data_IF_898436982143
#
_entry.id   IF_898436982143
#
_cell.length_a   1.000
_cell.length_b   1.000
_cell.length_c   1.000
_cell.angle_alpha   90.00
_cell.angle_beta   90.00
_cell.angle_gamma   90.00
#
_symmetry.space_group_name_H-M   'P 1'
#
loop_
_entity.id
_entity.type
_entity.pdbx_description
1 polymer ?
#
# COMPACT_ATOMS: atom_id res chain seq x y z
N UNK A 1 -45.18 -38.92 -42.68
CA UNK A 1 -43.62 -38.08 -41.99
C UNK A 1 -43.92 -37.66 -40.66
N UNK A 2 -43.47 -37.89 -39.67
CA UNK A 2 -43.95 -37.34 -38.73
C UNK A 2 -42.72 -36.71 -37.84
N UNK A 3 -41.99 -35.08 -38.43
CA UNK A 3 -40.76 -34.50 -38.16
C UNK A 3 -40.55 -34.31 -36.41
N UNK A 4 -39.76 -35.36 -35.25
CA UNK A 4 -39.46 -34.62 -34.12
C UNK A 4 -38.51 -33.95 -34.24
N UNK A 5 -39.43 -32.03 -33.53
CA UNK A 5 -38.60 -31.38 -32.80
C UNK A 5 -38.02 -31.67 -31.66
N UNK A 6 -36.94 -31.44 -31.84
CA UNK A 6 -36.23 -31.36 -30.27
C UNK A 6 -35.97 -29.84 -30.19
N UNK A 7 -36.70 -29.39 -28.94
CA UNK A 7 -36.80 -28.15 -28.11
C UNK A 7 -35.49 -28.11 -27.37
N UNK A 8 -33.84 -27.77 -28.04
CA UNK A 8 -33.14 -27.61 -26.91
C UNK A 8 -33.58 -26.27 -25.85
N UNK A 9 -33.73 -26.73 -24.75
CA UNK A 9 -34.21 -25.04 -23.95
C UNK A 9 -32.79 -25.32 -23.68
N UNK A 10 -32.31 -23.58 -23.68
CA UNK A 10 -30.84 -22.98 -23.50
C UNK A 10 -31.67 -22.49 -21.98
N UNK A 11 -30.97 -23.05 -20.73
CA UNK A 11 -31.16 -22.23 -20.15
C UNK A 11 -29.98 -21.16 -19.54
N UNK A 12 -30.67 -20.02 -19.64
CA UNK A 12 -29.72 -18.63 -19.62
C UNK A 12 -29.49 -18.53 -18.24
N UNK A 13 -28.24 -18.92 -17.63
CA UNK A 13 -27.46 -18.75 -16.80
C UNK A 13 -27.15 -17.82 -16.23
N UNK A 14 -27.86 -16.93 -15.87
CA UNK A 14 -27.32 -15.50 -15.67
C UNK A 14 -26.76 -15.77 -14.04
N UNK A 15 -25.22 -15.61 -14.22
CA UNK A 15 -24.46 -15.24 -13.43
C UNK A 15 -24.10 -13.94 -13.12
N UNK A 16 -25.01 -13.48 -12.05
CA UNK A 16 -25.19 -12.10 -11.74
C UNK A 16 -23.48 -12.15 -11.11
N UNK A 17 -22.88 -11.68 -11.77
CA UNK A 17 -21.91 -11.11 -10.69
C UNK A 17 -22.03 -10.20 -9.60
N UNK A 18 -22.83 -10.25 -8.64
CA UNK A 18 -22.52 -9.14 -7.69
C UNK A 18 -21.16 -8.69 -7.17
N UNK A 19 -20.83 -7.57 -7.50
CA UNK A 19 -19.54 -7.30 -7.48
C UNK A 19 -20.14 -6.83 -6.33
N UNK A 20 -19.35 -7.86 -5.22
CA UNK A 20 -19.15 -6.88 -3.80
C UNK A 20 -18.31 -5.80 -4.00
N UNK A 21 -18.66 -4.50 -3.84
CA UNK A 21 -18.03 -3.51 -3.65
C UNK A 21 -17.10 -3.37 -2.23
N UNK A 22 -15.78 -4.02 -2.11
CA UNK A 22 -15.48 -4.14 -0.46
C UNK A 22 -14.73 -2.81 -0.60
N UNK A 23 -15.17 -2.29 0.89
CA UNK A 23 -14.70 -0.74 1.30
C UNK A 23 -13.19 -0.33 0.56
N UNK A 24 -13.19 0.68 0.59
CA UNK A 24 -12.01 1.24 0.49
C UNK A 24 -11.35 2.66 1.89
N UNK A 25 -10.79 1.51 2.84
CA UNK A 25 -10.54 1.77 4.00
C UNK A 25 -9.29 2.24 3.65
N UNK A 26 -8.76 4.09 3.67
CA UNK A 26 -7.45 4.20 3.52
C UNK A 26 -6.35 4.75 4.32
N UNK A 27 -7.00 4.73 5.40
CA UNK A 27 -6.09 5.36 6.37
C UNK A 27 -5.96 4.60 7.57
N UNK A 28 -4.85 4.15 8.35
CA UNK A 28 -4.65 3.02 9.12
C UNK A 28 -4.71 3.94 10.77
N UNK A 29 -5.30 3.04 12.04
CA UNK A 29 -5.26 3.74 12.67
C UNK A 29 -5.23 2.11 13.80
N UNK A 30 -4.27 1.90 14.47
CA UNK A 30 -3.98 0.98 15.46
C UNK A 30 -3.76 1.38 16.69
N UNK A 31 -4.01 0.00 17.24
CA UNK A 31 -3.77 0.24 18.83
C UNK A 31 -2.12 0.22 19.04
N UNK A 32 -1.31 0.95 19.73
CA UNK A 32 0.13 0.75 20.69
C UNK A 32 0.11 0.97 21.75
N UNK A 33 -1.48 0.62 22.59
CA UNK A 33 -0.64 0.36 24.26
C UNK A 33 -1.55 -1.07 24.69
N UNK A 34 -1.41 -2.30 25.01
CA UNK A 34 -2.24 -3.32 25.50
C UNK A 34 -2.91 -2.71 26.40
N UNK A 35 -4.21 -2.74 26.63
CA UNK A 35 -5.07 -3.07 28.07
C UNK A 35 -5.26 -1.54 27.90
N UNK A 36 -5.54 -0.72 26.89
CA UNK A 36 -6.40 0.42 26.74
C UNK A 36 -7.99 1.02 26.83
N UNK A 37 -8.23 1.61 27.10
CA UNK A 37 -9.58 2.52 26.24
C UNK A 37 -9.74 2.84 24.70
N UNK A 38 -10.87 2.64 23.99
CA UNK A 38 -11.28 3.13 22.98
C UNK A 38 -10.98 4.30 22.54
N UNK A 39 -11.56 5.40 24.14
CA UNK A 39 -11.56 6.61 23.99
C UNK A 39 -9.96 7.12 24.48
N UNK A 40 -9.38 6.35 24.46
CA UNK A 40 -7.67 7.01 24.64
C UNK A 40 -7.30 7.55 23.22
N UNK A 41 -7.23 8.67 23.30
CA UNK A 41 -6.30 8.96 21.97
C UNK A 41 -5.34 8.59 21.83
N UNK A 42 -4.24 9.00 22.68
CA UNK A 42 -2.77 8.26 22.82
C UNK A 42 -2.27 6.93 22.50
N UNK A 43 -3.29 6.33 22.71
CA UNK A 43 -3.41 4.65 22.79
C UNK A 43 -3.48 4.27 21.42
N UNK A 44 -3.90 5.54 20.36
CA UNK A 44 -4.25 4.87 18.55
C UNK A 44 -2.74 5.32 17.94
N UNK A 45 -2.45 4.93 17.17
CA UNK A 45 -1.10 5.12 15.98
C UNK A 45 -1.03 6.31 15.58
N UNK A 46 -2.27 7.14 15.06
CA UNK A 46 -2.33 8.16 14.66
C UNK A 46 -2.56 9.92 15.89
N UNK A 47 -2.46 9.28 16.83
CA UNK A 47 -2.55 9.77 18.07
C UNK A 47 -4.25 10.64 18.47
N UNK A 48 -5.25 10.13 17.23
CA UNK A 48 -6.61 10.64 17.52
C UNK A 48 -7.60 8.88 17.79
N UNK A 49 -8.86 9.29 18.15
CA UNK A 49 -9.74 8.30 17.74
C UNK A 49 -9.99 7.68 16.20
N UNK A 50 -10.15 6.42 16.22
CA UNK A 50 -10.72 5.97 15.01
C UNK A 50 -11.93 6.59 14.38
N UNK A 51 -11.59 7.01 13.53
CA UNK A 51 -12.47 8.00 12.39
C UNK A 51 -13.25 7.18 11.01
N UNK A 52 -14.50 7.71 10.13
CA UNK A 52 -14.84 7.13 8.56
C UNK A 52 -13.38 7.00 7.74
N UNK A 53 -13.47 5.85 7.72
CA UNK A 53 -12.64 5.67 6.28
C UNK A 53 -11.14 4.83 6.90
N UNK A 54 -11.73 4.86 8.09
CA UNK A 54 -10.02 4.29 8.94
C UNK A 54 -9.89 2.41 8.46
N UNK A 55 -9.10 2.13 8.63
CA UNK A 55 -8.54 0.71 8.52
C UNK A 55 -8.12 0.42 10.31
N UNK A 56 -9.30 0.09 11.15
CA UNK A 56 -8.98 -0.36 12.31
C UNK A 56 -8.02 -1.48 12.90
N UNK A 57 -7.19 -1.30 13.86
CA UNK A 57 -6.53 -2.62 13.85
C UNK A 57 -6.04 -3.00 15.47
N UNK A 58 -6.85 -4.50 15.90
CA UNK A 58 -6.28 -4.51 17.05
C UNK A 58 -5.37 -5.47 17.22
N UNK A 59 -3.90 -5.40 17.06
CA UNK A 59 -3.10 -6.38 17.08
C UNK A 59 -3.26 -7.78 17.91
N UNK A 60 -2.73 -8.76 18.31
CA UNK A 60 -2.19 -9.61 18.74
C UNK A 60 -1.75 -9.56 19.47
N UNK A 61 -2.57 -10.61 20.77
CA UNK A 61 -2.07 -9.71 22.29
C UNK A 61 -2.37 -8.92 23.13
N UNK A 62 -3.20 -7.59 21.96
CA UNK A 62 -3.66 -6.56 22.77
C UNK A 62 -4.90 -6.69 22.84
N UNK A 63 -5.84 -6.08 24.33
CA UNK A 63 -7.14 -6.24 24.48
C UNK A 63 -7.46 -4.64 24.73
N UNK A 64 -8.30 -4.11 23.66
CA UNK A 64 -8.64 -2.63 23.57
C UNK A 64 -10.41 -2.90 24.14
N UNK A 65 -10.67 -2.37 25.43
CA UNK A 65 -12.04 -1.81 25.81
C UNK A 65 -12.35 -0.91 25.07
N UNK A 66 -13.60 -1.06 24.56
CA UNK A 66 -14.77 -0.32 23.58
C UNK A 66 -15.80 0.04 24.72
N UNK A 67 -15.43 1.84 25.63
CA UNK A 67 -15.80 2.44 26.47
C UNK A 67 -16.76 3.39 25.57
N UNK A 68 -16.84 3.65 24.73
CA UNK A 68 -17.90 4.60 24.07
C UNK A 68 -18.73 4.08 23.03
N UNK A 69 -19.48 4.92 22.97
CA UNK A 69 -20.36 4.84 22.00
C UNK A 69 -20.08 5.03 20.45
N UNK A 70 -19.46 4.82 19.41
CA UNK A 70 -19.27 5.41 17.98
C UNK A 70 -19.57 5.09 17.39
N UNK A 71 -20.33 5.83 16.08
CA UNK A 71 -20.54 5.86 14.65
C UNK A 71 -19.71 6.08 13.54
N UNK A 72 -18.94 5.33 13.02
CA UNK A 72 -18.26 4.58 11.87
C UNK A 72 -18.38 4.41 10.24
N UNK A 73 -17.76 5.35 9.84
CA UNK A 73 -18.27 5.13 8.23
C UNK A 73 -17.27 4.29 7.33
N UNK A 74 -17.40 3.38 6.13
CA UNK A 74 -16.85 2.83 5.23
C UNK A 74 -15.18 2.54 6.35
N UNK A 75 -15.17 1.66 7.24
CA UNK A 75 -14.06 1.18 8.20
C UNK A 75 -13.69 -0.14 8.40
N UNK A 76 -12.92 -0.83 8.01
CA UNK A 76 -12.39 -2.06 8.47
C UNK A 76 -11.71 -2.45 9.80
N UNK A 77 -12.11 -2.71 10.44
CA UNK A 77 -12.02 -3.05 11.99
C UNK A 77 -11.69 -4.28 11.80
N UNK A 78 -10.25 -4.73 12.08
CA UNK A 78 -9.48 -5.89 12.30
C UNK A 78 -9.12 -6.12 14.08
N UNK A 79 -9.35 -7.20 14.52
CA UNK A 79 -9.32 -7.75 15.66
C UNK A 79 -8.50 -9.14 15.46
N UNK A 80 -7.10 -9.18 15.69
CA UNK A 80 -6.32 -10.07 15.70
C UNK A 80 -5.87 -10.09 17.90
N UNK A 81 -6.36 -9.09 17.87
CA UNK A 81 -6.46 -9.19 19.63
C UNK A 81 -7.42 -9.92 20.52
N UNK A 82 -7.71 -9.05 21.08
CA UNK A 82 -9.60 -8.87 21.99
C UNK A 82 -9.91 -7.52 21.82
N UNK A 83 -10.72 -7.29 21.27
CA UNK A 83 -12.16 -5.99 21.19
C UNK A 83 -12.97 -6.71 22.37
N UNK A 84 -13.10 -6.31 23.84
CA UNK A 84 -13.70 -6.06 25.14
C UNK A 84 -14.98 -4.79 24.68
N UNK A 85 -16.52 -5.19 24.27
CA UNK A 85 -17.02 -4.31 24.44
C UNK A 85 -17.56 -3.89 26.09
N UNK A 86 -17.12 -2.57 26.35
CA UNK A 86 -17.35 -2.55 27.76
C UNK A 86 -18.97 -2.05 27.98
N UNK A 87 -19.82 -1.85 29.33
CA UNK A 87 -20.80 -1.89 29.66
C UNK A 87 -21.59 -0.26 29.31
N UNK A 88 -22.77 -0.60 28.27
CA UNK A 88 -23.65 0.62 27.37
C UNK A 88 -22.35 1.13 26.47
N UNK A 89 -21.45 0.36 25.86
CA UNK A 89 -21.03 1.12 24.50
C UNK A 89 -21.15 0.35 23.68
N UNK A 90 -20.89 0.66 22.21
CA UNK A 90 -21.40 -0.10 21.11
C UNK A 90 -20.53 0.64 19.84
N UNK A 91 -20.51 0.05 18.21
CA UNK A 91 -20.02 0.46 17.34
C UNK A 91 -21.16 0.82 16.29
N UNK A 92 -21.79 1.64 16.22
CA UNK A 92 -22.56 1.89 14.79
C UNK A 92 -21.88 2.00 13.62
N UNK A 93 -21.98 0.86 12.55
CA UNK A 93 -21.26 1.27 10.93
C UNK A 93 -22.29 0.54 10.10
N UNK A 94 -21.99 1.76 8.98
CA UNK A 94 -22.50 1.47 7.49
C UNK A 94 -22.53 0.55 6.78
N UNK A 95 -23.23 0.32 5.74
CA UNK A 95 -23.20 -0.95 5.03
C UNK A 95 -22.00 -0.88 4.04
N UNK A 96 -20.82 -0.13 4.26
CA UNK A 96 -19.67 -0.34 3.39
C UNK A 96 -18.77 -1.25 4.58
N UNK A 97 -18.77 -1.16 5.85
CA UNK A 97 -18.18 -1.59 6.90
C UNK A 97 -17.99 -2.77 7.12
N UNK A 98 -16.64 -3.40 7.18
CA UNK A 98 -16.60 -5.20 8.03
C UNK A 98 -15.71 -4.81 9.06
N UNK A 99 -16.23 -5.83 10.01
CA UNK A 99 -15.63 -6.03 11.35
C UNK A 99 -15.23 -7.58 11.21
N UNK A 100 -13.89 -7.92 11.05
CA UNK A 100 -13.47 -9.35 10.91
C UNK A 100 -12.12 -9.74 12.41
N UNK A 101 -12.32 -10.76 12.42
CA UNK A 101 -11.71 -11.63 13.64
C UNK A 101 -10.88 -12.57 12.88
N UNK A 102 -9.61 -12.56 13.58
CA UNK A 102 -8.79 -13.09 12.97
C UNK A 102 -8.43 -14.81 13.47
N UNK A 103 -7.56 -15.41 13.12
CA UNK A 103 -7.28 -16.30 14.16
C UNK A 103 -6.57 -16.17 15.23
N UNK A 104 -6.78 -16.15 16.49
CA UNK A 104 -6.65 -16.59 17.94
C UNK A 104 -6.99 -14.76 18.29
N UNK A 105 -7.79 -14.16 17.54
CA UNK A 105 -8.61 -12.84 18.07
C UNK A 105 -9.88 -13.04 18.18
N UNK A 106 -10.46 -12.11 19.39
CA UNK A 106 -11.93 -12.69 20.26
C UNK A 106 -12.23 -10.98 19.79
N UNK A 107 -13.88 -10.96 20.32
CA UNK A 107 -14.96 -10.00 20.37
C UNK A 107 -15.59 -10.42 21.65
N UNK A 108 -15.59 -10.10 22.73
CA UNK A 108 -16.26 -10.11 24.04
C UNK A 108 -16.34 -9.43 24.99
N UNK A 109 -17.22 -9.35 25.97
CA UNK A 109 -17.50 -8.71 26.53
C UNK A 109 -17.92 -9.25 28.22
N UNK A 110 -17.31 -8.44 29.04
CA UNK A 110 -17.57 -8.91 30.78
C UNK A 110 -18.80 -8.11 31.17
N UNK A 111 -19.54 -7.62 30.13
CA UNK A 111 -20.60 -7.26 31.01
C UNK A 111 -21.76 -7.58 30.10
N UNK A 112 -22.43 -8.96 30.08
CA UNK A 112 -22.88 -9.21 28.98
C UNK A 112 -24.73 -8.65 29.32
N UNK A 113 -25.12 -7.41 28.67
CA UNK A 113 -25.80 -6.60 28.49
C UNK A 113 -26.90 -6.58 27.05
N UNK A 114 -27.69 -6.37 26.92
CA UNK A 114 -28.40 -5.53 25.38
C UNK A 114 -28.25 -4.35 25.00
N UNK A 115 -26.72 -3.81 25.45
CA UNK A 115 -26.13 -2.80 25.32
C UNK A 115 -25.20 -2.54 24.98
N UNK A 116 -24.49 -3.76 24.73
CA UNK A 116 -23.43 -4.06 24.02
C UNK A 116 -23.12 -4.52 22.87
N UNK A 117 -23.58 -3.53 21.55
CA UNK A 117 -24.11 -3.63 20.30
C UNK A 117 -22.73 -3.13 19.64
N UNK A 118 -21.98 -4.16 18.62
CA UNK A 118 -21.86 -4.15 17.07
C UNK A 118 -22.82 -3.92 16.17
N UNK A 119 -23.04 -2.75 15.23
CA UNK A 119 -23.96 -3.18 14.42
C UNK A 119 -23.71 -2.61 12.73
N UNK A 120 -24.06 -3.17 12.08
CA UNK A 120 -23.45 -2.95 10.70
C UNK A 120 -24.67 -2.36 9.72
N UNK A 121 -25.19 -1.33 8.90
CA UNK A 121 -26.16 -1.56 8.46
C UNK A 121 -27.59 -1.25 9.17
N UNK A 122 -27.72 -0.71 10.59
CA UNK A 122 -28.21 -0.78 11.40
C UNK A 122 -29.16 -2.35 11.65
N UNK A 123 -28.42 -3.35 11.31
CA UNK A 123 -28.69 -4.68 11.91
C UNK A 123 -27.25 -4.90 12.71
N UNK A 124 -28.36 -5.24 14.11
CA UNK A 124 -27.28 -5.90 15.44
C UNK A 124 -26.28 -7.17 14.84
N UNK A 125 -24.97 -7.17 14.87
CA UNK A 125 -24.12 -8.10 14.68
C UNK A 125 -23.68 -8.60 15.54
N UNK A 126 -23.67 -8.12 16.67
CA UNK A 126 -22.96 -8.43 18.39
C UNK A 126 -23.68 -7.89 19.02
N UNK A 127 -24.64 -8.60 20.16
CA UNK A 127 -25.54 -8.18 21.29
C UNK A 127 -24.78 -8.94 22.28
N UNK A 128 -23.75 -8.05 23.21
CA UNK A 128 -23.53 -8.66 24.21
C UNK A 128 -23.99 -9.81 25.67
N UNK A 129 -25.61 -9.61 25.54
CA UNK A 129 -26.31 -10.79 26.35
C UNK A 129 -26.69 -12.05 25.69
N UNK A 130 -26.52 -11.97 24.35
CA UNK A 130 -26.95 -13.02 23.08
C UNK A 130 -25.70 -13.73 22.85
N UNK A 131 -25.03 -12.79 22.69
CA UNK A 131 -23.77 -13.80 21.74
C UNK A 131 -22.60 -14.09 22.45
N UNK A 132 -22.03 -13.80 23.63
CA UNK A 132 -21.23 -13.90 24.71
C UNK A 132 -19.74 -13.51 23.96
N UNK A 133 -18.67 -14.63 23.71
CA UNK A 133 -17.31 -14.57 23.12
C UNK A 133 -17.46 -14.98 21.75
N UNK A 134 -16.90 -14.32 20.17
CA UNK A 134 -17.09 -14.46 19.42
C UNK A 134 -15.39 -14.69 19.21
N UNK A 135 -14.91 -15.79 18.67
CA UNK A 135 -13.43 -15.96 18.34
C UNK A 135 -13.46 -16.51 17.16
N UNK A 136 -12.21 -15.73 16.78
CA UNK A 136 -12.23 -16.18 15.14
C UNK A 136 -11.56 -17.60 14.10
N UNK A 137 -11.18 -17.47 13.21
CA UNK A 137 -11.79 -16.71 12.32
C UNK A 137 -13.20 -16.78 12.13
N UNK A 138 -13.83 -15.50 11.92
CA UNK A 138 -14.67 -14.83 11.79
C UNK A 138 -15.03 -13.72 10.88
N UNK A 139 -16.30 -13.61 10.33
CA UNK A 139 -16.59 -11.76 9.78
C UNK A 139 -17.65 -10.99 10.05
N UNK A 140 -18.20 -10.12 9.92
CA UNK A 140 -19.57 -9.18 10.06
C UNK A 140 -19.33 -8.01 8.83
N UNK A 141 -20.29 -8.37 8.03
CA UNK A 141 -20.40 -7.30 7.18
C UNK A 141 -22.06 -6.77 6.50
N UNK A 142 -22.48 -5.82 6.03
CA UNK A 142 -24.08 -5.94 5.90
C UNK A 142 -24.87 -6.53 4.90
N UNK A 143 -23.65 -8.10 4.49
CA UNK A 143 -24.87 -8.76 3.96
C UNK A 143 -24.71 -10.72 4.97
N UNK A 144 -23.55 -10.15 5.81
CA UNK A 144 -23.83 -11.24 7.11
C UNK A 144 -25.19 -11.28 7.61
N UNK A 145 -25.31 -12.04 8.56
CA UNK A 145 -26.67 -12.47 8.91
C UNK A 145 -27.21 -11.14 10.36
N UNK A 146 -28.23 -11.75 11.50
CA UNK A 146 -28.08 -11.00 12.82
C UNK A 146 -27.68 -11.36 13.49
N UNK A 147 -27.11 -11.04 14.91
CA UNK A 147 -27.10 -11.54 16.53
C UNK A 147 -28.22 -12.54 16.33
N UNK A 148 -27.66 -13.73 16.89
CA UNK A 148 -26.55 -14.35 17.40
C UNK A 148 -25.71 -15.15 16.13
N UNK A 149 -26.38 -14.90 15.04
CA UNK A 149 -25.25 -15.41 13.55
C UNK A 149 -24.86 -14.06 12.62
N UNK A 150 -24.43 -13.10 13.62
CA UNK A 150 -24.14 -11.98 12.87
C UNK A 150 -22.74 -12.19 12.11
N UNK A 151 -21.86 -12.73 12.55
CA UNK A 151 -20.91 -13.34 12.33
C UNK A 151 -20.26 -14.59 11.62
N UNK A 152 -20.28 -14.94 10.66
CA UNK A 152 -19.91 -15.42 9.53
C UNK A 152 -18.70 -16.66 9.60
N UNK A 153 -18.29 -17.92 9.13
CA UNK A 153 -17.24 -18.22 9.23
C UNK A 153 -16.79 -18.37 7.78
N UNK A 154 -17.39 -18.36 7.11
CA UNK A 154 -17.03 -18.17 5.28
C UNK A 154 -15.94 -17.26 4.93
N UNK A 155 -15.10 -17.43 4.69
CA UNK A 155 -13.53 -17.38 4.36
C UNK A 155 -13.61 -15.88 3.68
N UNK A 156 -14.46 -15.27 3.53
CA UNK A 156 -14.29 -13.68 2.88
C UNK A 156 -12.54 -13.88 3.88
N UNK A 157 -11.48 -13.57 2.23
CA UNK A 157 -10.32 -12.83 2.79
C UNK A 157 -9.79 -11.69 3.08
N UNK A 158 -9.84 -11.48 4.59
CA UNK A 158 -9.96 -10.06 4.99
C UNK A 158 -9.01 -9.46 4.49
N UNK A 159 -9.01 -8.52 4.06
CA UNK A 159 -7.55 -7.63 3.45
C UNK A 159 -6.67 -7.72 3.97
N UNK A 160 -5.36 -8.13 3.64
CA UNK A 160 -4.47 -8.55 4.71
C UNK A 160 -3.93 -7.40 5.27
N UNK A 161 -3.80 -6.86 6.47
CA UNK A 161 -3.96 -5.52 6.76
C UNK A 161 -2.60 -5.22 6.92
N UNK A 162 -2.02 -4.83 5.36
CA UNK A 162 -0.59 -4.22 5.47
C UNK A 162 -0.75 -2.92 6.59
N UNK A 163 -0.41 -2.99 7.67
CA UNK A 163 0.19 -1.98 8.87
C UNK A 163 0.78 -1.15 8.35
N UNK A 164 1.67 -1.03 7.56
CA UNK A 164 2.13 -0.11 6.60
C UNK A 164 2.51 -0.06 5.45
N UNK A 165 2.89 0.63 4.58
CA UNK A 165 3.64 0.45 3.24
C UNK A 165 3.85 1.48 2.62
N UNK A 166 5.34 1.72 3.01
CA UNK A 166 6.26 3.34 2.29
C UNK A 166 6.89 3.50 1.49
N UNK A 167 6.79 4.23 0.55
CA UNK A 167 8.21 4.09 -0.33
C UNK A 167 8.71 5.44 -0.02
N UNK A 168 10.27 5.72 0.37
CA UNK A 168 10.76 6.66 0.33
C UNK A 168 11.79 6.31 -0.74
N UNK A 169 12.60 7.41 -1.62
CA UNK A 169 13.59 7.87 -2.58
C UNK A 169 14.53 8.52 -1.42
N UNK A 170 15.92 8.04 -1.60
CA UNK A 170 16.93 8.04 -1.11
C UNK A 170 17.75 9.14 -1.46
N UNK A 171 18.90 9.89 -0.93
CA UNK A 171 19.92 10.84 -1.66
C UNK A 171 20.45 9.94 -3.25
N UNK A 172 20.64 8.44 -2.98
CA UNK A 172 21.06 8.16 -4.28
C UNK A 172 20.57 7.50 -4.92
N UNK A 173 19.05 8.10 -5.46
CA UNK A 173 17.96 7.90 -6.27
C UNK A 173 17.14 6.07 -6.12
N UNK A 174 17.72 5.61 -5.12
CA UNK A 174 17.35 4.24 -4.98
C UNK A 174 15.48 4.82 -4.09
N UNK A 175 14.88 4.03 -4.57
CA UNK A 175 13.34 3.74 -3.52
C UNK A 175 13.25 2.45 -2.57
N UNK A 176 13.32 2.78 -0.87
CA UNK A 176 13.64 2.03 -0.44
C UNK A 176 12.17 1.40 -0.45
N UNK A 177 11.35 0.28 -0.27
CA UNK A 177 9.91 -0.01 0.29
C UNK A 177 10.41 -0.63 1.70
N UNK A 178 9.25 -0.03 2.31
CA UNK A 178 9.10 -0.43 4.00
C UNK A 178 7.38 -1.22 3.85
N UNK A 179 7.01 -1.80 4.60
CA UNK A 179 5.90 -2.45 5.01
C UNK A 179 5.92 -3.51 6.28
N UNK A 180 4.82 -3.14 6.83
CA UNK A 180 4.91 -3.91 8.24
C UNK A 180 3.11 -4.77 7.41
N UNK A 181 2.70 -5.87 8.20
CA UNK A 181 1.74 -6.80 8.21
C UNK A 181 1.56 -7.26 9.67
N UNK A 182 0.47 -7.31 10.18
CA UNK A 182 -0.33 -7.80 12.07
C UNK A 182 -0.14 -8.83 11.44
N UNK A 183 -0.84 -9.92 10.82
CA UNK A 183 -1.05 -11.25 10.40
C UNK A 183 -1.02 -11.68 9.32
N UNK A 184 -0.53 -12.57 8.99
CA UNK A 184 0.03 -13.16 7.51
C UNK A 184 -0.79 -14.81 7.69
N UNK A 185 -1.95 -14.93 7.74
CA UNK A 185 -2.71 -16.32 7.35
C UNK A 185 -2.82 -17.11 6.68
N UNK A 186 -2.15 -18.11 5.79
CA UNK A 186 -2.32 -18.60 4.63
C UNK A 186 -1.70 -17.10 3.42
N UNK A 187 -0.60 -16.90 3.77
CA UNK A 187 0.39 -15.97 2.73
C UNK A 187 1.58 -16.83 2.35
N UNK A 188 1.74 -16.93 1.05
CA UNK A 188 2.47 -17.07 0.47
C UNK A 188 3.82 -16.38 0.36
N UNK A 189 4.00 -15.10 -0.49
CA UNK A 189 4.68 -14.25 -0.37
C UNK A 189 3.95 -12.74 -0.72
N UNK A 190 5.04 -11.92 -1.03
CA UNK A 190 4.30 -10.88 -1.58
C UNK A 190 5.24 -10.37 -2.75
N UNK A 191 4.39 -10.11 -4.18
CA UNK A 191 4.77 -9.76 -4.77
C UNK A 191 5.30 -8.02 -4.94
N UNK A 192 6.27 -7.12 -5.16
CA UNK A 192 6.40 -5.77 -4.94
C UNK A 192 6.43 -5.46 -6.55
N UNK A 193 5.07 -5.05 -6.52
CA UNK A 193 4.71 -4.21 -7.91
C UNK A 193 4.97 -2.84 -8.03
N UNK A 194 5.77 -1.92 -9.63
CA UNK A 194 6.12 -0.94 -9.97
C UNK A 194 5.05 -0.82 -10.90
N UNK A 195 4.66 0.74 -10.88
CA UNK A 195 4.26 1.44 -12.52
C UNK A 195 4.47 2.94 -12.47
N UNK A 196 4.99 2.96 -13.61
CA UNK A 196 5.22 4.34 -14.61
C UNK A 196 4.38 5.13 -14.71
N UNK A 197 3.33 4.87 -14.85
CA UNK A 197 1.63 5.48 -14.99
C UNK A 197 0.36 5.78 -14.27
N UNK A 198 1.12 4.26 -13.46
CA UNK A 198 0.22 4.14 -12.45
C UNK A 198 -1.43 3.60 -12.70
N UNK A 199 -0.86 2.42 -14.32
CA UNK A 199 -2.08 1.81 -14.52
C UNK A 199 -1.07 0.43 -15.46
N UNK A 200 -0.17 0.52 -15.80
CA UNK A 200 0.53 -0.92 -15.95
C UNK A 200 1.45 -0.99 -14.79
N UNK A 201 1.36 -2.43 -14.11
CA UNK A 201 1.70 -2.54 -13.17
C UNK A 201 2.70 -3.74 -13.69
N UNK A 202 4.34 -3.70 -13.18
CA UNK A 202 5.21 -4.80 -13.49
C UNK A 202 5.94 -5.09 -12.21
N UNK A 203 5.87 -6.61 -11.68
CA UNK A 203 6.59 -7.17 -10.65
C UNK A 203 7.94 -6.68 -10.76
N UNK A 204 8.64 -5.91 -9.66
CA UNK A 204 10.10 -5.98 -9.78
C UNK A 204 11.42 -6.61 -8.47
N UNK A 205 10.44 -7.36 -7.59
CA UNK A 205 10.41 -8.17 -6.80
C UNK A 205 9.58 -9.49 -6.00
N UNK A 206 10.00 -10.31 -5.62
CA UNK A 206 9.25 -11.02 -4.61
C UNK A 206 9.56 -11.47 -3.16
N UNK A 207 8.71 -10.93 -2.02
CA UNK A 207 9.11 -11.44 -0.97
C UNK A 207 8.44 -12.63 -0.08
N UNK A 208 8.93 -13.65 0.68
CA UNK A 208 8.89 -14.36 1.20
C UNK A 208 7.49 -13.83 2.54
N UNK A 209 6.60 -14.51 2.48
CA UNK A 209 5.62 -14.44 4.10
C UNK A 209 6.59 -14.60 4.85
N UNK A 210 6.28 -14.15 6.41
CA UNK A 210 6.72 -13.95 7.71
C UNK A 210 6.00 -15.10 8.28
N UNK A 211 6.30 -15.00 9.64
CA UNK A 211 5.58 -15.78 10.72
C UNK A 211 3.69 -15.71 10.69
N UNK A 212 3.25 -15.86 10.69
CA UNK A 212 1.49 -16.40 11.08
C UNK A 212 1.34 -15.65 12.42
N UNK A 213 0.05 -14.60 12.65
CA UNK A 213 0.03 -13.98 13.77
C UNK A 213 0.48 -13.59 14.43
N UNK A 214 1.62 -12.95 13.76
CA UNK A 214 2.63 -12.16 14.46
C UNK A 214 2.36 -10.68 13.46
N UNK A 215 3.81 -9.83 13.99
CA UNK A 215 3.87 -9.01 13.09
C UNK A 215 5.32 -8.79 12.51
N UNK A 216 5.48 -8.54 11.31
CA UNK A 216 6.02 -8.98 10.32
C UNK A 216 6.76 -7.40 9.87
N UNK A 217 7.99 -7.32 9.54
CA UNK A 217 8.69 -5.65 8.70
C UNK A 217 9.46 -6.19 8.23
N UNK A 218 9.35 -5.65 6.73
CA UNK A 218 9.61 -6.28 5.33
C UNK A 218 10.55 -5.02 4.86
N UNK A 219 11.21 -4.85 4.10
CA UNK A 219 12.22 -3.95 3.00
C UNK A 219 12.26 -4.70 1.68
N UNK A 220 12.34 -3.34 0.79
CA UNK A 220 12.73 -3.74 -0.23
C UNK A 220 13.44 -3.11 -1.18
N UNK A 221 14.39 -2.74 -1.88
CA UNK A 221 14.72 -1.68 -2.36
C UNK A 221 14.87 -1.90 -4.11
N UNK A 222 14.06 -1.19 -4.80
CA UNK A 222 14.40 -0.83 -6.00
C UNK A 222 15.38 0.09 -6.09
N UNK A 223 16.60 -0.70 -6.34
CA UNK A 223 17.96 -0.32 -6.98
C UNK A 223 17.71 0.59 -9.09
N UNK A 224 16.68 0.51 -9.51
CA UNK A 224 16.77 0.76 -10.52
C UNK A 224 15.45 1.41 -10.49
N UNK A 225 15.11 2.08 -9.63
CA UNK A 225 13.74 3.06 -9.89
C UNK A 225 13.79 4.03 -10.78
N UNK A 226 13.16 4.80 -11.60
CA UNK A 226 13.16 5.41 -12.76
C UNK A 226 13.47 7.02 -12.17
N UNK A 227 14.03 8.19 -12.51
CA UNK A 227 13.83 9.77 -12.01
C UNK A 227 12.40 10.01 -11.79
N UNK A 228 11.38 9.18 -13.19
CA UNK A 228 10.14 9.72 -12.99
C UNK A 228 8.94 10.02 -11.38
N UNK A 229 8.42 9.63 -11.77
CA UNK A 229 6.98 9.71 -10.42
C UNK A 229 6.80 8.10 -10.95
N UNK A 230 7.00 7.46 -9.70
CA UNK A 230 6.83 6.15 -9.22
C UNK A 230 5.74 5.39 -9.07
N UNK A 231 4.73 4.99 -9.06
CA UNK A 231 3.75 4.65 -7.80
C UNK A 231 4.20 2.68 -8.02
N UNK A 232 4.02 2.79 -6.25
CA UNK A 232 4.80 1.47 -6.19
C UNK A 232 3.24 0.76 -5.64
N UNK A 233 2.82 -0.61 -5.35
CA UNK A 233 1.90 -1.72 -4.50
C UNK A 233 2.23 -2.90 -4.29
N UNK A 234 1.97 -3.66 -3.21
CA UNK A 234 2.06 -4.86 -2.75
C UNK A 234 1.37 -5.73 -3.18
N UNK A 235 1.06 -6.69 -4.06
CA UNK A 235 0.49 -7.59 -4.49
C UNK A 235 0.91 -9.19 -3.68
N UNK A 236 0.12 -9.07 -2.73
CA UNK A 236 0.15 -10.15 -1.44
C UNK A 236 -0.54 -11.29 -2.23
N UNK A 237 0.07 -12.63 -2.31
CA UNK A 237 -0.56 -14.15 -3.03
C UNK A 237 -0.33 -15.10 -1.93
N UNK A 238 -1.43 -15.17 -1.35
CA UNK A 238 -2.27 -16.58 -0.45
C UNK A 238 -1.74 -18.02 -1.35
N UNK A 239 -1.72 -18.95 -0.33
CA UNK A 239 -1.13 -20.54 -0.50
C UNK A 239 -1.76 -20.78 -1.64
N UNK A 240 -3.15 -20.22 -1.63
CA UNK A 240 -4.08 -21.13 -2.61
C UNK A 240 -4.58 -20.23 -3.84
N UNK A 241 -3.37 -19.38 -3.87
CA UNK A 241 -3.34 -18.63 -5.32
C UNK A 241 -4.37 -17.35 -5.52
N UNK A 242 -4.90 -17.49 -4.40
CA UNK A 242 -5.78 -15.63 -3.93
C UNK A 242 -4.88 -14.76 -4.01
N UNK A 243 -5.14 -13.11 -4.44
CA UNK A 243 -3.83 -12.26 -4.43
C UNK A 243 -4.80 -11.24 -4.26
N UNK A 244 -4.20 -10.29 -3.26
CA UNK A 244 -4.87 -8.94 -2.94
C UNK A 244 -3.73 -7.97 -3.10
N UNK A 245 -3.96 -7.00 -2.86
CA UNK A 245 -3.34 -5.84 -3.16
C UNK A 245 -2.94 -4.40 -1.97
N UNK A 246 -1.71 -4.07 -1.73
CA UNK A 246 -1.97 -3.17 -0.96
C UNK A 246 -2.62 -1.60 -1.39
N UNK A 247 -2.82 -0.31 -0.47
CA UNK A 247 -2.68 0.78 -1.68
C UNK A 247 -1.53 1.02 -2.16
N UNK A 248 -1.55 1.50 -3.07
CA UNK A 248 -0.45 2.75 -3.79
C UNK A 248 0.13 3.66 -3.32
N UNK A 249 1.51 3.60 -3.22
CA UNK A 249 2.38 4.79 -2.37
C UNK A 249 2.68 4.79 -3.98
N UNK A 250 3.02 6.50 -4.02
CA UNK A 250 3.36 7.34 -4.82
C UNK A 250 4.55 7.94 -4.30
N UNK A 251 6.04 8.19 -5.34
CA UNK A 251 7.47 8.45 -5.16
C UNK A 251 7.39 9.45 -5.89
N UNK A 252 7.56 10.94 -5.68
CA UNK A 252 8.05 11.83 -6.45
C UNK A 252 9.14 11.76 -7.48
N UNK A 253 9.09 12.29 -8.67
CA UNK A 253 10.14 12.45 -9.25
C UNK A 253 10.89 13.47 -9.11
N UNK A 254 12.56 12.63 -9.19
CA UNK A 254 13.54 14.04 -9.29
C UNK A 254 14.16 14.29 -10.22
N UNK A 255 14.73 15.52 -10.42
CA UNK A 255 14.26 16.22 -11.67
C UNK A 255 15.81 15.90 -12.96
N UNK A 256 16.47 14.79 -12.05
CA UNK A 256 17.20 13.75 -13.07
C UNK A 256 17.73 12.65 -12.58
N UNK A 257 18.23 11.12 -13.61
CA UNK A 257 18.56 10.20 -12.43
C UNK A 257 20.51 10.18 -12.58
N UNK A 258 20.52 9.34 -11.47
CA UNK A 258 22.05 9.09 -11.61
C UNK A 258 22.87 9.22 -12.77
N UNK A 259 24.09 10.08 -12.88
CA UNK A 259 24.94 10.31 -14.00
C UNK A 259 26.35 10.06 -13.58
N UNK A 260 27.00 9.18 -14.11
CA UNK A 260 28.15 9.45 -14.32
C UNK A 260 28.93 10.14 -15.31
N UNK A 261 29.64 11.11 -15.44
CA UNK A 261 30.40 11.67 -15.81
C UNK A 261 31.68 11.71 -16.30
N UNK A 262 32.61 10.95 -17.42
CA UNK A 262 33.67 10.20 -17.94
C UNK A 262 34.53 11.30 -18.90
N UNK A 263 35.46 11.60 -19.40
CA UNK A 263 36.17 12.57 -19.88
C UNK A 263 37.11 10.90 -20.04
N UNK A 264 37.50 11.32 -22.05
CA UNK A 264 38.50 10.27 -22.11
C UNK A 264 39.35 11.11 -23.59
N UNK A 265 40.13 11.34 -23.32
CA UNK A 265 40.80 12.49 -24.38
C UNK A 265 39.36 13.53 -24.65
N UNK A 266 39.55 13.89 -25.55
CA UNK A 266 38.54 15.31 -26.35
C UNK A 266 37.26 15.07 -25.83
N UNK A 267 36.91 13.85 -25.66
CA UNK A 267 35.71 13.29 -25.60
C UNK A 267 34.95 13.11 -24.29
N UNK A 268 33.57 13.47 -23.53
CA UNK A 268 32.96 13.58 -22.69
C UNK A 268 31.96 12.49 -23.09
N UNK A 269 31.76 11.88 -22.21
CA UNK A 269 31.02 10.09 -22.54
C UNK A 269 29.66 10.51 -20.74
N UNK A 270 28.53 10.81 -20.71
CA UNK A 270 27.85 11.20 -19.86
C UNK A 270 26.88 9.84 -19.76
N UNK A 271 27.03 8.93 -19.06
CA UNK A 271 26.24 7.61 -19.10
C UNK A 271 25.09 7.98 -18.37
N UNK A 272 23.56 8.28 -18.06
CA UNK A 272 22.59 8.08 -17.03
C UNK A 272 22.41 6.75 -17.00
N UNK A 273 22.42 6.30 -14.96
CA UNK A 273 22.39 5.02 -15.23
C UNK A 273 20.91 4.45 -14.75
N UNK A 274 20.49 5.45 -14.82
CA UNK A 274 18.59 5.36 -14.58
C UNK A 274 17.91 5.84 -16.03
N UNK A 275 16.89 5.30 -16.28
CA UNK A 275 16.18 6.25 -17.42
C UNK A 275 15.37 7.67 -16.92
N UNK A 276 15.79 8.43 -17.44
CA UNK A 276 14.94 9.61 -17.39
C UNK A 276 13.90 10.10 -18.57
N UNK A 277 12.75 10.33 -18.67
CA UNK A 277 11.95 11.38 -19.78
C UNK A 277 12.40 12.73 -19.88
N UNK A 278 12.36 13.13 -19.00
CA UNK A 278 13.22 14.56 -18.83
C UNK A 278 14.13 15.10 -19.79
N UNK A 279 13.77 16.25 -20.55
CA UNK A 279 14.90 16.55 -21.64
C UNK A 279 15.80 17.17 -20.83
N UNK A 280 17.09 17.10 -21.18
CA UNK A 280 18.37 17.22 -20.23
C UNK A 280 19.31 18.27 -21.36
N UNK A 281 19.53 19.72 -20.97
CA UNK A 281 20.39 20.34 -21.36
C UNK A 281 22.31 20.08 -20.78
N UNK A 282 22.85 19.83 -22.07
CA UNK A 282 24.49 19.85 -21.49
C UNK A 282 24.93 20.77 -21.99
N UNK A 283 25.94 21.07 -20.93
CA UNK A 283 26.97 22.35 -21.41
C UNK A 283 28.06 21.80 -21.31
N UNK A 284 29.49 22.47 -21.79
CA UNK A 284 31.01 22.05 -21.73
C UNK A 284 30.86 23.77 -21.29
N UNK A 285 31.69 24.22 -20.25
CA UNK A 285 31.79 25.47 -19.91
C UNK A 285 33.30 25.71 -19.61
N UNK A 286 34.24 26.56 -20.10
CA UNK A 286 35.55 27.03 -19.66
C UNK A 286 35.31 27.37 -18.32
N UNK A 287 36.55 27.46 -17.58
CA UNK A 287 37.07 28.34 -15.85
C UNK A 287 36.55 29.70 -16.02
N UNK A 288 36.48 30.43 -17.27
CA UNK A 288 35.90 31.60 -17.34
C UNK A 288 34.75 32.18 -17.16
N UNK A 289 33.86 30.78 -17.24
CA UNK A 289 32.31 30.70 -17.83
C UNK A 289 31.70 30.74 -19.21
N UNK A 290 32.56 30.85 -19.56
CA UNK A 290 32.39 30.95 -21.10
C UNK A 290 31.68 28.92 -21.55
N UNK A 291 30.45 29.47 -22.32
CA UNK A 291 29.48 28.18 -22.46
C UNK A 291 30.46 27.92 -23.89
N UNK A 292 31.67 26.64 -24.31
CA UNK A 292 31.90 26.17 -25.24
C UNK A 292 31.08 25.36 -26.45
N UNK A 293 30.13 24.92 -25.80
CA UNK A 293 29.47 23.25 -26.01
C UNK A 293 27.74 23.39 -25.75
N UNK A 294 26.95 23.54 -26.03
CA UNK A 294 25.81 23.11 -25.70
C UNK A 294 24.65 22.28 -26.40
N UNK A 295 24.17 21.06 -25.66
CA UNK A 295 23.15 20.38 -26.64
C UNK A 295 22.44 20.32 -25.79
N UNK A 296 20.79 19.72 -26.08
CA UNK A 296 19.67 18.97 -25.44
C UNK A 296 19.17 17.46 -25.81
N UNK A 297 19.19 17.04 -24.88
CA UNK A 297 18.74 15.50 -25.17
C UNK A 297 17.42 15.54 -25.16
N UNK A 298 16.55 14.59 -25.69
CA UNK A 298 15.23 14.06 -24.92
C UNK A 298 15.53 13.36 -24.12
N UNK A 299 14.41 12.04 -24.18
CA UNK A 299 14.19 10.73 -22.79
C UNK A 299 15.80 10.18 -22.75
N UNK A 300 16.60 10.51 -21.89
CA UNK A 300 17.95 10.15 -21.47
C UNK A 300 17.81 8.92 -21.21
N UNK A 301 17.88 7.93 -21.83
CA UNK A 301 17.88 6.58 -21.41
C UNK A 301 19.79 5.60 -21.91
N UNK A 302 20.40 6.57 -22.35
CA UNK A 302 21.44 6.52 -23.05
C UNK A 302 23.20 6.94 -22.61
N UNK A 303 23.94 6.59 -22.90
CA UNK A 303 25.54 7.41 -23.10
C UNK A 303 24.98 8.73 -24.43
N UNK A 304 25.44 9.56 -23.33
CA UNK A 304 25.57 11.51 -24.46
C UNK A 304 27.45 11.57 -24.76
N UNK A 305 27.33 11.68 -25.66
CA UNK A 305 28.43 11.90 -25.86
C UNK A 305 28.61 13.55 -25.75
N UNK A 306 29.45 14.33 -25.68
CA UNK A 306 30.09 16.07 -26.06
C UNK A 306 31.37 15.99 -26.06
N UNK A 307 31.79 16.89 -27.21
CA UNK A 307 33.40 16.48 -27.48
C UNK A 307 33.51 18.05 -28.91
N UNK A 308 34.32 18.70 -28.78
CA UNK A 308 34.48 19.82 -29.17
C UNK A 308 36.42 19.76 -29.91
N UNK A 309 36.11 19.57 -31.07
CA UNK A 309 38.00 18.75 -32.00
C UNK A 309 38.66 20.32 -31.53
N UNK A 310 37.89 21.27 -31.48
CA UNK A 310 38.78 22.75 -31.20
C UNK A 310 38.77 23.00 -29.46
N UNK A 311 38.59 22.24 -28.63
CA UNK A 311 38.82 22.65 -27.08
C UNK A 311 40.79 22.21 -27.06
N UNK A 312 41.50 23.19 -26.37
CA UNK A 312 42.86 22.69 -25.62
C UNK A 312 42.95 22.62 -24.71
N UNK A 313 43.57 21.68 -23.94
CA UNK A 313 44.06 20.52 -23.23
C UNK A 313 43.93 21.49 -21.89
N UNK A 314 42.99 21.30 -20.89
CA UNK A 314 42.55 22.13 -19.81
C UNK A 314 41.57 21.32 -19.10
N UNK A 315 41.28 22.36 -17.94
CA UNK A 315 40.09 21.80 -16.95
C UNK A 315 38.57 22.68 -17.46
N UNK A 316 37.95 22.33 -17.41
CA UNK A 316 36.27 22.47 -17.63
C UNK A 316 35.41 22.11 -16.88
N UNK A 317 33.98 22.54 -17.07
CA UNK A 317 32.56 22.37 -16.47
C UNK A 317 31.95 21.64 -17.20
N UNK A 318 31.55 20.56 -17.21
CA UNK A 318 30.43 20.31 -17.64
C UNK A 318 28.99 20.17 -16.72
N UNK A 319 28.09 21.05 -17.61
CA UNK A 319 27.00 20.90 -16.82
C UNK A 319 25.56 20.36 -17.53
N UNK A 320 24.78 19.99 -16.50
CA UNK A 320 23.74 18.83 -16.82
C UNK A 320 22.64 19.74 -16.25
N UNK A 321 21.31 19.91 -16.97
CA UNK A 321 20.14 20.49 -16.41
C UNK A 321 18.98 20.09 -17.26
N UNK A 322 17.89 19.89 -16.25
CA UNK A 322 16.39 20.07 -16.89
C UNK A 322 15.63 21.31 -16.92
N UNK A 323 16.31 22.06 -16.72
CA UNK A 323 15.39 23.45 -16.74
C UNK A 323 13.98 23.45 -15.63
N UNK A 324 13.97 22.38 -14.51
CA UNK A 324 13.26 22.42 -13.97
C UNK A 324 13.63 21.82 -12.43
N UNK A 325 14.77 22.13 -12.40
CA UNK A 325 15.30 22.36 -10.97
C UNK A 325 16.52 22.01 -10.39
N UNK A 326 16.93 20.56 -11.42
CA UNK A 326 18.00 19.96 -11.24
C UNK A 326 19.08 19.96 -12.22
N UNK A 327 20.39 20.27 -11.66
CA UNK A 327 21.54 20.07 -12.10
C UNK A 327 22.81 20.07 -11.42
N UNK A 328 23.37 18.93 -12.24
CA UNK A 328 24.49 18.41 -11.92
C UNK A 328 25.90 19.69 -12.82
N UNK A 329 27.09 19.91 -11.69
CA UNK A 329 28.05 20.54 -12.55
C UNK A 329 29.48 19.76 -12.00
N UNK A 330 30.26 18.79 -12.81
CA UNK A 330 31.13 17.47 -12.70
C UNK A 330 32.36 18.65 -13.79
N UNK A 331 33.55 19.23 -12.79
CA UNK A 331 34.76 19.79 -13.14
C UNK A 331 36.06 18.09 -13.86
N UNK A 332 35.83 18.81 -15.18
CA UNK A 332 36.61 17.33 -15.44
C UNK A 332 38.18 17.92 -16.40
N UNK A 333 39.03 17.08 -16.96
CA UNK A 333 40.39 17.47 -16.94
C UNK A 333 40.17 17.06 -18.82
N UNK A 334 40.24 17.74 -19.87
CA UNK A 334 40.17 17.57 -21.23
C UNK A 334 41.83 17.80 -22.01
#
# INVERSE_FOLDING_TARGET
MIRSMNKKSSLLLLLAFTTVTIAQATTMNKAITNGTNWSSTSTWSLGRLPANGDSIVIPAGYTVWLDINATLNNVYLTIAGTLEVDKNSGLTLDNNSVVGILNGGSLSTTHPSSTEIISIGGVNKYVGSVDGTITGPKYASSATGTSPSGFSTTTVTLPVTFVSFTAVRSDNEDVTLDWTTVSETSNSHFDVERSLDGAQWTTIGTVAAGAVNVENNYNFNDAMASANEISYRLRQVDIDGNAQYSRTVTVAGTAAGKTTIVATGKTINITFTRPTSATITARLISLNGQVLQQETFGPATSTISLGESRVSGGIYVVYLSDGKGWSIAKKILL
#
